data_IF_649266544701
#
_entry.id   IF_649266544701
#
_cell.length_a   1.000
_cell.length_b   1.000
_cell.length_c   1.000
_cell.angle_alpha   90.00
_cell.angle_beta   90.00
_cell.angle_gamma   90.00
#
_symmetry.space_group_name_H-M   'P 1'
#
loop_
_entity.id
_entity.type
_entity.pdbx_description
1 polymer ?
#
# COMPACT_ATOMS: atom_id res chain seq x y z
N UNK A 1 2.11 -12.25 4.23
CA UNK A 1 1.18 -13.31 4.24
C UNK A 1 0.49 -13.11 3.27
N UNK A 2 -0.59 -13.88 2.36
CA UNK A 2 -1.09 -13.74 1.22
C UNK A 2 -2.58 -13.75 1.62
N UNK A 3 -3.74 -12.88 1.25
CA UNK A 3 -4.87 -13.38 2.55
C UNK A 3 -5.58 -13.34 0.90
N UNK A 4 -6.46 -14.45 0.36
CA UNK A 4 -7.90 -14.58 -0.48
C UNK A 4 -9.01 -13.82 0.56
N UNK A 5 -9.49 -12.53 -0.10
CA UNK A 5 -10.77 -11.90 0.43
C UNK A 5 -12.35 -12.51 -0.79
N UNK A 6 -12.85 -12.22 -0.33
CA UNK A 6 -14.30 -12.29 -1.31
C UNK A 6 -15.06 -11.38 -0.87
N UNK A 7 -15.35 -10.18 -1.92
CA UNK A 7 -16.27 -9.00 -2.10
C UNK A 7 -18.01 -9.32 -1.67
N UNK A 8 -18.33 -10.91 -2.40
CA UNK A 8 -19.80 -11.38 -2.31
C UNK A 8 -19.39 -12.37 -1.81
N UNK A 9 -19.15 -13.14 -0.90
CA UNK A 9 -18.81 -14.66 -0.34
C UNK A 9 -20.31 -15.60 -0.73
N UNK A 10 -21.70 -14.86 -0.56
CA UNK A 10 -22.68 -15.69 -1.09
C UNK A 10 -22.67 -16.39 -2.03
N UNK A 11 -22.19 -15.85 -3.05
CA UNK A 11 -21.83 -16.42 -4.18
C UNK A 11 -20.86 -17.84 -4.33
N UNK A 12 -20.56 -17.77 -3.27
CA UNK A 12 -19.63 -19.22 -3.55
C UNK A 12 -20.17 -20.66 -3.13
N UNK A 13 -21.99 -20.26 -2.37
CA UNK A 13 -22.93 -21.15 -2.42
C UNK A 13 -23.08 -21.70 -3.58
N UNK A 14 -22.84 -21.57 -4.61
CA UNK A 14 -22.99 -21.70 -6.11
C UNK A 14 -21.74 -23.23 -6.60
N UNK A 15 -20.55 -23.52 -5.53
CA UNK A 15 -20.43 -24.81 -5.80
C UNK A 15 -20.64 -25.79 -5.39
N UNK A 16 -22.03 -25.56 -4.74
CA UNK A 16 -22.55 -26.66 -4.49
C UNK A 16 -23.40 -27.32 -6.41
N UNK A 17 -23.45 -26.21 -7.13
CA UNK A 17 -23.93 -26.87 -7.82
C UNK A 17 -22.91 -27.82 -9.17
N UNK A 18 -21.51 -27.79 -8.92
CA UNK A 18 -20.27 -28.62 -9.20
C UNK A 18 -20.67 -30.48 -9.10
N UNK A 19 -21.52 -31.00 -7.80
CA UNK A 19 -22.11 -32.27 -7.36
C UNK A 19 -22.47 -32.22 -8.54
N UNK A 20 -24.07 -31.36 -8.57
CA UNK A 20 -24.90 -31.67 -9.52
C UNK A 20 -24.57 -31.82 -11.25
N UNK A 21 -23.80 -31.05 -11.48
CA UNK A 21 -23.27 -30.99 -13.11
C UNK A 21 -22.57 -32.25 -13.50
N UNK A 22 -21.89 -32.99 -12.25
CA UNK A 22 -21.17 -34.48 -12.44
C UNK A 22 -22.56 -35.38 -12.63
N UNK A 23 -23.27 -35.31 -11.52
CA UNK A 23 -24.26 -35.99 -11.85
C UNK A 23 -25.43 -36.18 -12.60
N UNK A 24 -25.13 -35.19 -13.34
CA UNK A 24 -26.46 -34.58 -14.78
C UNK A 24 -25.47 -35.90 -15.89
N UNK A 25 -24.12 -34.88 -15.88
CA UNK A 25 -23.08 -35.33 -16.73
C UNK A 25 -23.24 -37.10 -17.05
N UNK A 26 -22.93 -37.71 -15.69
CA UNK A 26 -23.14 -39.45 -15.52
C UNK A 26 -24.54 -39.92 -15.53
N UNK A 27 -25.28 -39.33 -15.41
CA UNK A 27 -26.79 -39.63 -16.17
C UNK A 27 -26.91 -39.92 -17.48
N UNK A 28 -26.57 -38.70 -17.93
CA UNK A 28 -26.38 -38.27 -19.56
C UNK A 28 -25.63 -39.72 -20.39
N UNK A 29 -24.59 -39.59 -19.94
CA UNK A 29 -23.83 -40.62 -20.82
C UNK A 29 -24.07 -42.04 -20.47
N UNK A 30 -24.79 -41.97 -19.36
CA UNK A 30 -25.61 -43.72 -19.27
C UNK A 30 -26.68 -43.64 -20.08
N UNK A 31 -27.52 -43.09 -20.14
CA UNK A 31 -28.62 -43.17 -20.95
C UNK A 31 -28.00 -43.09 -22.90
N UNK A 32 -27.39 -41.95 -22.81
CA UNK A 32 -26.52 -42.01 -24.42
C UNK A 32 -26.07 -43.65 -24.68
N UNK A 33 -25.37 -44.02 -24.04
CA UNK A 33 -24.55 -45.67 -24.05
C UNK A 33 -26.24 -46.68 -24.05
N UNK A 34 -26.57 -46.09 -23.30
CA UNK A 34 -27.87 -47.61 -23.50
C UNK A 34 -28.83 -47.24 -24.82
N UNK A 35 -28.60 -45.97 -25.42
CA UNK A 35 -29.23 -45.78 -26.59
C UNK A 35 -28.50 -46.37 -27.58
N UNK A 36 -26.87 -46.26 -27.65
CA UNK A 36 -26.14 -47.06 -28.91
C UNK A 36 -26.31 -48.12 -28.65
N UNK A 37 -26.44 -48.88 -27.65
CA UNK A 37 -26.36 -50.48 -27.25
C UNK A 37 -27.74 -50.97 -28.14
N UNK A 38 -28.56 -50.22 -28.22
CA UNK A 38 -30.08 -50.59 -28.69
C UNK A 38 -30.17 -50.74 -30.74
N UNK A 39 -28.77 -49.77 -30.90
CA UNK A 39 -28.65 -49.95 -32.80
C UNK A 39 -27.76 -51.05 -33.40
N UNK A 40 -28.26 -51.78 -33.98
CA UNK A 40 -27.76 -53.39 -33.74
C UNK A 40 -25.94 -52.93 -34.28
N UNK A 41 -24.95 -52.57 -33.86
CA UNK A 41 -23.67 -52.90 -34.16
C UNK A 41 -22.45 -52.66 -33.68
N UNK A 42 -22.71 -52.73 -32.29
CA UNK A 42 -21.82 -51.67 -31.07
C UNK A 42 -20.55 -52.67 -30.79
N UNK A 43 -20.55 -54.11 -31.08
CA UNK A 43 -19.73 -54.34 -31.12
C UNK A 43 -18.36 -54.37 -32.05
N UNK A 44 -18.96 -53.85 -33.21
CA UNK A 44 -17.66 -53.54 -34.10
C UNK A 44 -17.45 -51.97 -34.07
N UNK A 45 -18.00 -51.09 -33.22
CA UNK A 45 -17.71 -49.53 -33.02
C UNK A 45 -16.88 -49.20 -31.81
N UNK A 46 -17.49 -50.44 -30.47
CA UNK A 46 -16.42 -50.88 -29.71
C UNK A 46 -15.13 -51.05 -29.55
N UNK A 47 -15.55 -51.72 -30.37
CA UNK A 47 -13.91 -52.40 -30.36
C UNK A 47 -12.77 -51.43 -31.08
N UNK A 48 -13.43 -50.56 -31.96
CA UNK A 48 -13.03 -49.32 -32.49
C UNK A 48 -12.62 -47.76 -31.63
N UNK A 49 -13.44 -48.31 -31.06
CA UNK A 49 -13.99 -46.17 -30.50
C UNK A 49 -13.93 -46.37 -28.79
N UNK A 50 -14.16 -47.46 -27.89
CA UNK A 50 -14.77 -47.74 -26.76
C UNK A 50 -13.88 -46.85 -25.72
N UNK A 51 -12.28 -47.13 -26.03
CA UNK A 51 -11.62 -46.49 -24.80
C UNK A 51 -11.15 -44.75 -25.02
N UNK A 52 -11.50 -44.61 -26.29
CA UNK A 52 -11.40 -42.68 -26.94
C UNK A 52 -12.92 -41.94 -26.40
N UNK A 53 -13.75 -42.61 -26.30
CA UNK A 53 -15.04 -42.12 -26.15
C UNK A 53 -15.01 -41.52 -25.13
N UNK A 54 -14.67 -42.88 -24.07
CA UNK A 54 -14.50 -42.22 -22.37
C UNK A 54 -13.93 -41.15 -21.99
N UNK A 55 -12.27 -41.28 -22.51
CA UNK A 55 -11.71 -40.31 -21.98
C UNK A 55 -12.08 -39.24 -22.42
N UNK A 56 -12.59 -38.90 -23.68
CA UNK A 56 -12.90 -37.68 -24.39
C UNK A 56 -13.56 -36.68 -23.32
N UNK A 57 -14.78 -37.61 -23.14
CA UNK A 57 -16.10 -37.32 -22.51
C UNK A 57 -15.73 -36.62 -21.02
N UNK A 58 -14.87 -37.56 -20.23
CA UNK A 58 -14.25 -36.59 -19.17
C UNK A 58 -13.24 -35.44 -19.13
N UNK A 59 -12.44 -35.34 -20.29
CA UNK A 59 -11.50 -33.96 -20.38
C UNK A 59 -12.82 -32.96 -20.91
N UNK A 60 -14.06 -32.88 -21.70
CA UNK A 60 -14.57 -32.25 -21.47
C UNK A 60 -16.02 -31.71 -19.86
N UNK A 61 -15.65 -33.01 -19.17
CA UNK A 61 -16.51 -32.58 -17.93
C UNK A 61 -15.50 -32.21 -17.33
N UNK A 62 -14.08 -32.02 -17.33
CA UNK A 62 -13.32 -31.42 -16.59
C UNK A 62 -13.31 -29.86 -17.03
N UNK A 63 -13.24 -29.78 -18.52
CA UNK A 63 -13.10 -28.08 -19.09
C UNK A 63 -13.92 -27.06 -18.66
N UNK A 64 -15.46 -28.29 -18.04
CA UNK A 64 -16.90 -27.45 -17.25
C UNK A 64 -17.19 -27.48 -16.53
N UNK A 65 -15.92 -28.35 -15.27
CA UNK A 65 -15.72 -27.95 -13.72
C UNK A 65 -15.30 -26.75 -13.65
N UNK A 66 -13.43 -26.37 -14.52
CA UNK A 66 -12.93 -25.54 -14.37
C UNK A 66 -13.45 -24.36 -14.64
N UNK A 67 -14.25 -24.18 -16.22
CA UNK A 67 -14.95 -22.88 -16.20
C UNK A 67 -16.03 -22.52 -15.30
N UNK A 68 -16.57 -23.30 -14.88
CA UNK A 68 -17.85 -22.91 -13.72
C UNK A 68 -17.01 -22.49 -12.41
N UNK A 69 -15.84 -22.76 -12.16
CA UNK A 69 -15.27 -22.64 -10.99
C UNK A 69 -15.06 -21.23 -11.10
N UNK A 70 -14.14 -21.29 -12.10
CA UNK A 70 -13.34 -19.89 -12.58
C UNK A 70 -14.71 -18.43 -12.31
N UNK A 71 -15.59 -18.82 -13.05
CA UNK A 71 -17.01 -18.15 -13.15
C UNK A 71 -17.75 -17.99 -11.99
N UNK A 72 -17.63 -19.03 -10.94
CA UNK A 72 -18.26 -19.02 -9.41
C UNK A 72 -16.86 -17.67 -8.65
N UNK A 73 -15.89 -17.87 -8.95
CA UNK A 73 -14.53 -17.26 -7.92
C UNK A 73 -14.93 -15.46 -9.01
N UNK A 74 -15.11 -15.46 -10.29
CA UNK A 74 -15.35 -13.92 -10.67
C UNK A 74 -16.42 -13.66 -9.96
N UNK A 75 -17.69 -13.74 -10.04
CA UNK A 75 -19.03 -13.21 -9.91
C UNK A 75 -18.85 -13.28 -8.23
N UNK A 76 -18.51 -13.74 -7.14
CA UNK A 76 -17.49 -14.02 -5.80
C UNK A 76 -16.83 -12.56 -5.54
N UNK A 77 -16.05 -11.85 -6.47
CA UNK A 77 -15.19 -11.20 -6.32
C UNK A 77 -13.86 -11.05 -5.61
N UNK A 78 -13.44 -12.10 -6.41
CA UNK A 78 -12.38 -12.97 -5.46
C UNK A 78 -11.26 -11.92 -5.55
N UNK A 79 -10.62 -11.05 -4.55
CA UNK A 79 -9.31 -10.61 -4.52
C UNK A 79 -8.09 -11.02 -3.87
N UNK A 80 -7.14 -10.56 -3.92
CA UNK A 80 -5.76 -11.13 -3.50
C UNK A 80 -5.26 -9.98 -2.47
N UNK A 81 -5.15 -10.32 -1.48
CA UNK A 81 -4.11 -9.07 -0.42
C UNK A 81 -2.89 -10.03 -0.29
N UNK A 82 -1.92 -9.09 -0.33
CA UNK A 82 -0.32 -9.55 -0.19
C UNK A 82 -0.14 -8.09 0.57
N UNK A 83 0.59 -8.08 1.12
CA UNK A 83 1.68 -7.68 1.74
C UNK A 83 3.00 -7.10 0.52
N UNK A 84 2.13 -5.91 -0.08
CA UNK A 84 3.62 -5.78 -1.24
C UNK A 84 4.00 -4.51 -0.63
N UNK A 85 5.16 -3.99 -1.16
CA UNK A 85 5.48 -2.46 -1.04
C UNK A 85 4.65 -1.71 -1.44
N UNK A 86 3.62 -1.19 -0.93
CA UNK A 86 2.08 -0.71 -1.82
C UNK A 86 2.51 0.67 -2.15
N UNK A 87 2.38 0.72 -3.32
CA UNK A 87 1.68 2.28 -4.45
C UNK A 87 2.67 3.15 -3.52
N UNK A 88 3.56 3.61 -3.98
CA UNK A 88 3.74 5.30 -4.33
C UNK A 88 3.15 6.13 -2.73
N UNK A 89 3.52 6.09 -1.89
CA UNK A 89 3.19 7.22 -0.73
C UNK A 89 4.51 8.21 -1.24
N UNK A 90 4.10 9.57 -1.30
CA UNK A 90 4.56 11.15 -1.38
C UNK A 90 4.93 11.46 -0.13
N UNK A 91 6.33 11.69 0.04
CA UNK A 91 6.33 12.32 1.37
C UNK A 91 6.52 13.72 1.31
N UNK A 92 6.14 14.51 2.36
CA UNK A 92 6.80 15.64 2.41
C UNK A 92 7.96 16.09 4.22
N UNK A 93 8.67 15.41 4.01
CA UNK A 93 10.14 15.56 5.12
C UNK A 93 10.28 16.98 5.52
N UNK A 94 9.83 17.33 6.71
CA UNK A 94 9.89 18.62 7.22
C UNK A 94 10.90 18.82 8.70
N UNK A 95 12.14 18.82 8.37
CA UNK A 95 13.46 19.61 9.47
C UNK A 95 13.01 20.33 10.35
N UNK A 96 13.09 20.41 11.21
CA UNK A 96 13.50 21.69 12.25
C UNK A 96 14.67 22.09 12.03
N UNK A 97 14.79 23.11 11.84
CA UNK A 97 16.10 24.40 11.61
C UNK A 97 16.44 25.16 12.77
N UNK A 98 15.52 25.42 13.74
CA UNK A 98 15.68 26.58 14.84
C UNK A 98 16.59 26.46 15.71
N UNK A 99 16.84 27.69 16.27
CA UNK A 99 18.05 27.31 17.03
C UNK A 99 18.09 26.40 18.22
N UNK A 100 16.58 26.01 18.70
CA UNK A 100 16.69 25.02 19.67
C UNK A 100 17.16 23.43 19.48
N UNK A 101 17.13 23.60 18.27
CA UNK A 101 18.22 22.23 17.35
C UNK A 101 19.62 21.90 17.11
N UNK A 102 20.28 22.99 17.67
CA UNK A 102 21.72 23.19 17.86
C UNK A 102 21.69 22.20 19.35
N UNK A 103 20.83 22.20 20.09
CA UNK A 103 20.82 21.81 21.77
C UNK A 103 21.61 20.29 21.31
N UNK A 104 23.07 19.33 22.45
CA UNK A 104 23.93 18.59 22.27
C UNK A 104 23.04 17.09 22.95
N UNK A 105 22.14 17.21 23.60
CA UNK A 105 21.54 16.34 24.47
C UNK A 105 21.08 15.23 23.99
N UNK A 106 21.26 15.06 22.31
CA UNK A 106 20.89 14.24 21.63
C UNK A 106 22.52 14.39 20.82
N UNK A 107 23.61 13.47 20.78
CA UNK A 107 25.21 13.98 20.29
C UNK A 107 24.83 13.30 18.68
N UNK A 108 25.63 14.04 18.00
CA UNK A 108 26.29 15.43 18.32
C UNK A 108 25.52 16.35 18.45
N UNK A 109 23.93 16.39 17.81
CA UNK A 109 22.79 17.01 18.00
C UNK A 109 22.30 17.04 17.12
N UNK A 110 20.64 17.70 18.23
CA UNK A 110 19.49 17.26 17.63
C UNK A 110 19.73 17.53 15.90
N UNK A 111 19.67 18.59 15.49
CA UNK A 111 20.04 18.90 13.93
C UNK A 111 20.20 17.94 13.46
N UNK A 112 21.86 17.97 14.00
CA UNK A 112 22.84 16.62 13.12
C UNK A 112 22.21 15.10 12.93
N UNK A 113 21.70 14.76 14.36
CA UNK A 113 21.01 13.45 14.76
C UNK A 113 19.67 13.75 13.47
N UNK A 114 18.75 14.15 13.57
CA UNK A 114 17.68 15.04 12.73
C UNK A 114 17.85 13.99 10.94
N UNK A 115 19.50 15.17 10.63
CA UNK A 115 19.76 15.18 9.64
C UNK A 115 20.27 13.46 8.96
N UNK A 116 21.02 12.95 10.06
CA UNK A 116 21.60 11.67 9.90
C UNK A 116 20.49 10.03 9.65
N UNK A 117 19.59 10.42 10.36
CA UNK A 117 18.18 9.54 10.51
C UNK A 117 17.20 9.66 9.38
N UNK A 118 17.33 11.28 8.71
CA UNK A 118 16.71 11.45 7.56
C UNK A 118 17.23 10.86 6.08
N UNK A 119 18.57 10.89 6.09
CA UNK A 119 18.98 10.21 5.20
C UNK A 119 19.14 8.89 5.12
N UNK A 120 18.99 7.91 6.17
CA UNK A 120 18.95 7.06 6.44
C UNK A 120 17.71 6.33 6.01
N UNK A 121 16.26 7.32 6.14
CA UNK A 121 15.04 7.24 6.07
C UNK A 121 14.63 6.74 4.24
N UNK A 122 15.29 7.65 3.81
CA UNK A 122 15.63 7.72 2.13
C UNK A 122 16.09 6.64 1.60
N UNK A 123 16.77 6.14 2.25
CA UNK A 123 17.52 4.72 2.41
C UNK A 123 16.74 3.46 1.88
N UNK A 124 15.71 3.36 3.36
CA UNK A 124 14.18 2.38 3.20
C UNK A 124 13.29 2.68 2.22
N UNK A 125 13.30 3.92 1.42
CA UNK A 125 12.18 4.57 0.47
C UNK A 125 12.18 3.13 -0.67
N UNK A 126 11.28 2.98 -1.43
CA UNK A 126 11.37 2.15 -2.99
C UNK A 126 11.81 3.66 -3.55
N UNK A 127 12.76 3.09 -4.75
CA UNK A 127 13.29 3.71 -5.87
C UNK A 127 12.04 4.94 -6.63
N UNK A 128 10.99 4.69 -6.54
CA UNK A 128 9.84 5.22 -7.11
C UNK A 128 9.64 6.49 -6.09
N UNK A 129 9.75 6.81 -4.80
CA UNK A 129 8.85 7.35 -3.93
C UNK A 129 9.60 9.12 -4.43
N UNK A 130 8.23 9.75 -4.26
CA UNK A 130 8.50 11.30 -4.47
C UNK A 130 8.58 11.71 -2.65
N UNK A 131 9.88 12.96 -2.90
CA UNK A 131 9.96 13.27 -1.50
C UNK A 131 10.24 14.56 -1.85
N UNK A 132 8.92 15.49 -1.15
CA UNK A 132 9.81 16.90 -1.16
C UNK A 132 10.36 17.52 0.28
N UNK A 133 11.37 18.07 0.68
CA UNK A 133 11.85 18.53 1.72
C UNK A 133 11.74 19.86 2.05
N UNK A 134 11.68 20.24 3.42
CA UNK A 134 11.61 21.39 4.04
C UNK A 134 12.33 21.44 5.15
N UNK A 135 12.75 22.60 5.51
CA UNK A 135 13.46 23.14 6.19
C UNK A 135 12.45 24.38 7.18
N UNK A 136 12.79 24.26 8.37
CA UNK A 136 11.62 25.08 8.69
C UNK A 136 12.20 25.52 10.23
N UNK A 137 12.17 26.99 10.23
CA UNK A 137 12.12 27.72 11.97
C UNK A 137 10.83 28.95 12.32
N UNK A 138 11.62 30.07 12.32
CA UNK A 138 10.17 31.29 12.00
C UNK A 138 10.24 31.96 10.58
N UNK A 139 10.63 30.62 9.86
CA UNK A 139 10.42 30.91 8.30
C UNK A 139 10.59 29.53 7.88
N UNK A 140 9.80 29.09 6.43
CA UNK A 140 10.11 28.27 6.40
C UNK A 140 10.58 28.07 4.80
N UNK A 141 11.38 27.18 4.55
CA UNK A 141 11.64 27.03 3.26
C UNK A 141 11.81 25.80 2.82
N UNK A 142 11.18 25.97 1.10
CA UNK A 142 11.21 24.64 0.38
C UNK A 142 12.90 24.33 -0.11
N UNK A 143 13.30 23.32 0.55
CA UNK A 143 14.44 23.07 -0.35
C UNK A 143 14.76 22.09 -1.63
N UNK A 144 13.45 21.19 -1.54
CA UNK A 144 13.06 20.62 -2.97
C UNK A 144 11.65 20.33 -2.83
N UNK A 145 11.04 20.74 -4.02
CA UNK A 145 9.41 20.24 -4.41
C UNK A 145 9.96 18.46 -4.06
N UNK A 146 8.56 17.95 -4.83
CA UNK A 146 8.72 16.56 -4.84
C UNK A 146 9.66 16.16 -6.12
N UNK A 147 10.81 15.14 -5.76
CA UNK A 147 11.71 14.80 -6.40
C UNK A 147 11.99 13.08 -6.36
N UNK A 148 12.07 12.51 -7.03
CA UNK A 148 12.27 11.11 -7.14
C UNK A 148 13.76 10.84 -6.82
N UNK A 149 14.63 11.78 -7.32
CA UNK A 149 16.33 11.56 -7.04
C UNK A 149 16.51 11.51 -5.31
N UNK A 150 16.41 10.16 -4.67
CA UNK A 150 16.98 10.38 -2.84
C UNK A 150 18.49 10.90 -3.04
N UNK A 151 19.22 10.54 -3.83
CA UNK A 151 20.85 11.08 -3.54
C UNK A 151 20.71 12.41 -3.93
N UNK A 152 20.35 12.86 -4.88
CA UNK A 152 20.51 14.89 -4.80
C UNK A 152 19.81 14.71 -3.59
N UNK A 153 18.62 14.82 -2.77
CA UNK A 153 18.00 14.74 -1.52
C UNK A 153 18.89 14.46 -0.32
N UNK A 154 19.59 13.56 -0.54
CA UNK A 154 20.43 12.97 0.23
C UNK A 154 21.64 14.56 0.51
N UNK A 155 21.80 14.95 -0.49
CA UNK A 155 23.07 16.00 -0.62
C UNK A 155 22.29 17.12 0.12
N UNK A 156 21.20 17.51 -0.21
CA UNK A 156 20.58 18.57 0.51
C UNK A 156 19.94 18.53 2.09
N UNK A 157 19.86 17.29 2.21
CA UNK A 157 19.30 17.05 3.60
C UNK A 157 21.04 17.89 4.87
N UNK A 158 22.12 17.15 3.80
CA UNK A 158 23.57 17.46 4.68
C UNK A 158 23.53 18.68 4.71
N UNK A 159 23.28 19.58 3.76
CA UNK A 159 23.50 20.89 3.50
C UNK A 159 22.66 21.99 4.15
N UNK A 160 21.29 21.11 5.29
CA UNK A 160 20.90 21.94 6.13
C UNK A 160 21.81 22.56 7.02
N UNK A 161 21.02 23.70 7.63
CA UNK A 161 22.04 24.79 8.40
C UNK A 161 20.67 25.49 9.48
N UNK A 162 21.36 25.06 10.59
CA UNK A 162 20.39 26.29 11.66
C UNK A 162 19.90 27.64 10.70
N UNK A 163 19.03 28.16 10.87
CA UNK A 163 18.41 29.06 10.91
C UNK A 163 19.09 30.19 11.55
N UNK A 164 19.18 31.59 10.95
CA UNK A 164 19.32 33.13 12.15
C UNK A 164 17.78 33.38 12.58
N UNK A 165 16.89 33.27 11.56
CA UNK A 165 15.24 33.65 11.91
C UNK A 165 15.09 32.72 13.35
N UNK A 166 14.71 33.39 14.35
CA UNK A 166 14.29 33.33 15.97
C UNK A 166 12.83 32.53 15.87
N UNK A 167 12.33 31.71 16.38
CA UNK A 167 10.87 31.51 16.40
C UNK A 167 10.85 29.68 15.44
N UNK A 168 9.21 29.58 16.22
CA UNK A 168 9.14 28.51 15.10
C UNK A 168 7.57 28.34 14.68
N UNK A 169 7.80 27.98 13.17
CA UNK A 169 6.43 28.41 12.25
C UNK A 169 6.22 26.68 11.73
N UNK A 170 5.20 25.90 13.09
CA UNK A 170 4.89 25.01 12.83
C UNK A 170 3.90 24.47 11.37
N UNK A 171 2.68 25.85 12.26
CA UNK A 171 1.26 25.55 10.98
C UNK A 171 1.90 26.27 9.75
N UNK A 172 2.59 26.63 9.72
CA UNK A 172 2.82 27.29 7.65
C UNK A 172 4.01 26.03 7.16
N UNK A 173 4.69 25.28 8.38
CA UNK A 173 5.28 24.17 7.55
C UNK A 173 3.99 23.30 7.18
N UNK A 174 3.36 22.70 8.20
CA UNK A 174 2.47 21.84 7.69
C UNK A 174 1.22 22.08 6.48
N UNK A 175 1.27 23.67 6.23
CA UNK A 175 0.66 24.03 5.14
C UNK A 175 1.44 24.11 3.86
N UNK A 176 2.35 24.52 4.09
CA UNK A 176 3.89 23.76 3.10
C UNK A 176 3.94 22.69 2.72
N UNK A 177 4.03 21.90 3.80
CA UNK A 177 3.90 20.46 3.19
C UNK A 177 2.44 20.07 2.66
N UNK A 178 1.62 20.20 2.71
CA UNK A 178 0.44 20.36 2.41
C UNK A 178 0.57 20.39 0.58
N UNK A 179 0.58 21.32 0.73
CA UNK A 179 0.57 22.37 -0.75
C UNK A 179 1.78 21.56 -1.80
N UNK A 180 2.76 21.29 -1.17
CA UNK A 180 3.93 20.37 -1.71
C UNK A 180 3.41 18.78 -2.53
N UNK A 181 2.52 18.07 -1.52
CA UNK A 181 1.98 16.90 -1.64
C UNK A 181 0.69 17.10 -2.34
N UNK A 182 -0.41 18.25 -2.86
CA UNK A 182 -1.26 18.03 -3.16
C UNK A 182 -0.75 18.43 -4.89
N UNK A 183 0.28 19.10 -5.22
CA UNK A 183 1.18 19.21 -6.34
C UNK A 183 1.18 17.90 -7.86
N UNK A 184 1.11 16.79 -6.90
CA UNK A 184 1.03 15.63 -7.33
C UNK A 184 -0.73 14.84 -7.21
N UNK A 185 -1.16 15.08 -8.75
CA UNK A 185 -2.47 14.29 -8.70
C UNK A 185 -2.63 13.34 -8.77
N UNK A 186 -1.48 12.03 -8.69
CA UNK A 186 -1.50 10.13 -8.44
C UNK A 186 -2.49 10.18 -7.68
N UNK A 187 -3.32 8.88 -7.99
CA UNK A 187 -3.96 8.57 -6.42
C UNK A 187 -2.74 8.13 -5.55
N UNK A 188 -1.97 8.35 -4.63
CA UNK A 188 -0.85 8.25 -3.82
C UNK A 188 -1.45 8.43 -2.44
N UNK A 189 -1.23 7.64 -1.65
CA UNK A 189 -0.88 8.34 0.05
C UNK A 189 0.10 9.35 0.26
N UNK A 190 -0.60 9.88 0.79
CA UNK A 190 0.33 11.84 1.00
C UNK A 190 0.89 11.64 2.46
N UNK A 191 1.95 12.16 3.66
CA UNK A 191 2.31 11.67 4.02
C UNK A 191 3.05 13.23 4.37
N UNK A 192 3.53 13.74 5.41
CA UNK A 192 4.45 14.49 6.18
C UNK A 192 4.97 14.17 7.56
N UNK A 193 6.38 14.12 7.06
CA UNK A 193 7.21 13.65 8.82
C UNK A 193 7.82 14.91 9.01
N UNK A 194 7.35 15.53 10.16
CA UNK A 194 7.69 16.65 11.09
C UNK A 194 8.49 16.17 12.08
N UNK A 195 9.75 16.79 11.88
CA UNK A 195 10.62 16.36 12.66
C UNK A 195 11.30 17.48 13.56
N UNK A 196 10.41 17.93 14.98
CA UNK A 196 10.77 19.52 15.88
C UNK A 196 10.56 18.83 17.15
N UNK A 197 11.51 19.73 18.46
CA UNK A 197 10.76 19.98 19.44
C UNK A 197 9.77 20.03 19.86
N UNK A 198 8.61 20.13 18.94
CA UNK A 198 7.26 20.17 19.10
C UNK A 198 7.07 22.01 19.41
N UNK A 199 8.02 22.55 19.70
CA UNK A 199 7.82 24.12 19.94
C UNK A 199 7.22 25.09 19.10
N UNK A 200 5.78 25.45 19.03
CA UNK A 200 5.47 26.64 18.08
C UNK A 200 4.74 27.95 18.65
N UNK A 201 5.76 29.14 18.33
CA UNK A 201 5.77 30.37 18.95
C UNK A 201 5.25 31.42 17.89
N UNK A 202 5.53 31.15 16.91
CA UNK A 202 5.05 32.40 15.76
C UNK A 202 4.10 31.40 14.47
N UNK A 203 3.62 32.20 13.76
CA UNK A 203 2.97 32.35 12.52
C UNK A 203 1.76 31.70 12.86
N UNK A 204 1.39 30.53 11.45
CA UNK A 204 -0.07 30.45 11.51
C UNK A 204 -0.93 30.04 12.37
N UNK A 205 -1.88 29.65 13.22
CA UNK A 205 -2.55 29.05 14.65
C UNK A 205 -2.44 27.61 13.70
N UNK A 206 -1.81 26.55 14.26
CA UNK A 206 -1.62 25.14 14.60
C UNK A 206 -2.93 24.47 14.00
N UNK A 207 -4.07 24.51 14.59
CA UNK A 207 -5.35 24.00 14.53
C UNK A 207 -6.26 24.24 12.87
N UNK A 208 -6.02 25.59 12.32
CA UNK A 208 -5.96 25.85 11.15
C UNK A 208 -5.23 25.12 9.83
N UNK A 209 -4.00 24.97 10.20
CA UNK A 209 -3.26 24.07 9.61
C UNK A 209 -3.50 22.91 9.66
N UNK A 210 -4.03 21.72 10.59
CA UNK A 210 -4.12 20.59 10.68
C UNK A 210 -5.58 20.58 10.21
N UNK A 211 -6.21 21.23 10.17
CA UNK A 211 -7.78 21.35 9.55
C UNK A 211 -7.52 21.04 7.79
N UNK A 212 -6.71 22.17 7.56
CA UNK A 212 -6.47 22.13 6.10
C UNK A 212 -5.69 21.01 5.55
N UNK A 213 -4.78 19.78 6.33
CA UNK A 213 -3.81 18.75 6.06
C UNK A 213 -5.15 17.81 5.76
N UNK A 214 -6.08 18.01 6.94
CA UNK A 214 -7.51 17.05 6.80
C UNK A 214 -7.79 16.61 5.57
N UNK A 215 -8.40 17.90 5.01
CA UNK A 215 -9.21 18.61 4.12
C UNK A 215 -8.61 17.88 2.53
N UNK A 216 -7.18 17.71 2.87
CA UNK A 216 -6.55 17.31 1.63
C UNK A 216 -6.01 15.90 1.87
N UNK A 217 -6.63 15.17 3.05
CA UNK A 217 -6.41 13.95 2.94
C UNK A 217 -4.99 13.77 3.49
N UNK A 218 -4.09 14.60 4.26
CA UNK A 218 -2.65 14.41 4.44
C UNK A 218 -2.87 13.63 6.05
N UNK A 219 -1.92 12.85 5.79
CA UNK A 219 -1.17 12.03 7.27
C UNK A 219 -0.09 12.97 7.79
N UNK A 220 -0.11 12.95 9.06
CA UNK A 220 1.22 13.93 9.51
C UNK A 220 1.63 12.99 10.64
N UNK A 221 2.94 12.37 10.07
CA UNK A 221 3.64 11.49 11.45
C UNK A 221 4.50 12.77 12.21
N UNK A 222 4.29 12.48 13.78
CA UNK A 222 5.32 13.92 14.36
C UNK A 222 6.40 12.84 14.92
N UNK A 223 7.96 13.09 15.11
CA UNK A 223 8.95 13.18 15.87
C UNK A 223 9.29 14.13 16.68
N UNK A 224 9.25 13.42 18.08
CA UNK A 224 9.52 14.64 18.38
C UNK A 224 10.89 14.30 19.39
N UNK A 225 11.82 15.30 18.86
CA UNK A 225 13.28 15.23 19.22
C UNK A 225 13.80 15.82 20.41
N UNK A 226 14.17 15.35 21.34
CA UNK A 226 14.81 15.70 22.48
C UNK A 226 14.55 14.74 23.56
N UNK A 227 15.35 15.28 25.02
CA UNK A 227 15.11 14.27 26.37
C UNK A 227 14.07 14.92 27.06
N UNK A 228 13.86 13.68 28.05
CA UNK A 228 12.96 14.47 29.33
C UNK A 228 13.49 15.81 30.09
N UNK A 229 14.69 15.48 30.16
CA UNK A 229 15.00 16.41 31.47
C UNK A 229 15.25 18.14 30.56
N UNK A 230 15.22 17.83 29.09
CA UNK A 230 15.60 18.81 28.18
C UNK A 230 17.23 19.38 27.92
N UNK A 231 17.49 19.96 27.14
CA UNK A 231 19.02 20.52 26.83
C UNK A 231 19.47 21.40 27.17
N UNK A 232 20.21 22.30 27.64
CA UNK A 232 20.32 23.76 27.99
C UNK A 232 21.33 24.35 26.51
N UNK A 233 21.37 25.45 26.12
CA UNK A 233 21.56 26.20 25.29
C UNK A 233 22.97 26.65 25.36
N UNK A 234 23.86 25.83 24.55
CA UNK A 234 25.39 26.51 24.65
C UNK A 234 25.85 28.35 24.97
N UNK A 235 25.99 27.83 26.63
CA UNK A 235 26.21 29.16 27.01
C UNK A 235 25.26 30.02 27.84
N UNK A 236 23.84 29.80 27.80
CA UNK A 236 22.78 29.89 28.35
C UNK A 236 22.34 28.93 29.43
N UNK A 237 21.53 29.35 30.83
CA UNK A 237 20.79 28.50 31.23
C UNK A 237 19.19 28.07 30.91
N UNK A 238 19.13 28.63 29.63
CA UNK A 238 17.69 28.58 29.10
C UNK A 238 17.51 26.74 28.52
N UNK A 239 16.41 26.28 29.02
CA UNK A 239 16.45 24.87 28.80
C UNK A 239 15.28 24.45 27.70
N UNK A 240 15.50 24.05 26.28
CA UNK A 240 14.59 23.57 25.30
C UNK A 240 14.46 22.25 26.09
N UNK A 241 12.52 22.25 26.20
CA UNK A 241 11.64 20.95 26.54
C UNK A 241 11.02 20.51 25.53
N UNK A 242 10.81 19.59 25.33
CA UNK A 242 9.81 18.82 24.44
C UNK A 242 8.52 19.51 24.44
N UNK A 243 7.89 19.55 23.49
CA UNK A 243 6.36 20.14 23.67
C UNK A 243 5.77 18.46 22.77
N UNK A 244 5.69 17.48 23.96
CA UNK A 244 5.29 16.09 23.21
C UNK A 244 3.37 16.30 23.07
N UNK A 245 2.51 17.42 23.97
CA UNK A 245 1.40 16.99 23.42
C UNK A 245 0.79 17.98 22.37
N UNK A 246 1.61 18.75 21.83
CA UNK A 246 0.91 19.37 20.35
C UNK A 246 1.50 18.52 19.15
N UNK A 247 2.80 17.63 19.39
CA UNK A 247 2.70 17.01 18.61
C UNK A 247 1.90 15.62 18.46
N UNK A 248 1.87 14.68 19.83
CA UNK A 248 0.73 13.96 19.81
C UNK A 248 -0.40 14.57 19.30
N UNK A 249 -1.27 15.17 19.56
CA UNK A 249 -2.20 15.99 19.01
C UNK A 249 -2.29 15.57 17.21
N UNK A 250 -1.74 16.42 17.10
CA UNK A 250 -1.03 16.45 15.41
C UNK A 250 -1.83 15.22 14.23
N UNK A 251 -0.44 14.55 15.50
CA UNK A 251 -0.44 12.76 14.76
C UNK A 251 -1.51 12.01 15.01
N UNK A 252 -2.52 12.17 16.19
CA UNK A 252 -3.65 11.39 16.27
C UNK A 252 -4.83 11.87 15.42
N UNK A 253 -5.22 13.37 15.37
CA UNK A 253 -6.13 13.74 13.93
C UNK A 253 -5.99 13.46 13.29
N UNK A 254 -4.63 13.79 12.56
CA UNK A 254 -4.63 13.50 11.52
C UNK A 254 -4.07 12.05 10.59
N UNK A 255 -4.09 10.95 12.03
CA UNK A 255 -4.29 9.60 11.57
C UNK A 255 -3.07 8.81 11.19
N UNK A 256 -2.32 9.48 11.56
CA UNK A 256 -0.55 9.32 11.52
C UNK A 256 -0.23 8.71 12.92
N UNK A 257 1.10 8.61 13.32
CA UNK A 257 1.85 8.48 14.76
C UNK A 257 2.64 9.53 15.53
N UNK A 258 2.96 9.85 16.61
CA UNK A 258 3.77 10.11 17.59
C UNK A 258 4.78 9.40 17.45
N UNK A 259 6.36 9.97 17.58
CA UNK A 259 7.27 8.93 18.08
C UNK A 259 8.18 9.40 18.72
N UNK A 260 8.81 9.37 20.00
CA UNK A 260 9.75 10.09 20.65
C UNK A 260 10.90 9.50 20.45
N UNK A 261 12.22 10.48 20.13
CA UNK A 261 13.30 10.19 19.97
C UNK A 261 14.13 10.84 20.27
N UNK A 262 14.71 10.34 21.78
CA UNK A 262 15.50 10.57 22.72
C UNK A 262 17.25 10.17 22.48
N UNK A 263 17.27 9.11 21.46
CA UNK A 263 18.66 8.70 21.23
C UNK A 263 18.39 8.84 19.39
N UNK A 264 19.52 8.77 18.94
CA UNK A 264 19.66 8.66 17.25
C UNK A 264 19.41 7.12 16.72
N UNK A 265 19.30 5.89 17.95
CA UNK A 265 18.78 4.47 17.40
C UNK A 265 16.98 4.83 17.59
N UNK A 266 16.44 5.05 18.52
CA UNK A 266 14.92 5.68 18.64
C UNK A 266 14.99 6.23 17.33
N UNK A 267 15.44 7.41 16.99
CA UNK A 267 14.98 8.08 15.56
C UNK A 267 15.00 7.24 14.46
N UNK A 268 15.83 6.73 13.97
CA UNK A 268 16.28 5.18 13.24
C UNK A 268 15.01 4.26 13.17
N UNK A 269 14.52 4.22 14.10
CA UNK A 269 13.50 3.48 14.72
C UNK A 269 12.33 3.56 13.97
N UNK A 270 11.52 5.19 14.53
CA UNK A 270 10.79 6.08 14.00
C UNK A 270 10.17 6.11 13.05
N UNK A 271 11.80 6.33 11.80
CA UNK A 271 11.33 6.54 10.40
C UNK A 271 11.33 5.35 9.93
N UNK A 272 12.13 4.01 10.62
CA UNK A 272 11.55 2.12 10.25
C UNK A 272 10.04 2.37 10.33
N UNK A 273 9.56 2.57 11.51
CA UNK A 273 7.91 2.18 11.80
C UNK A 273 7.35 2.76 10.91
N UNK A 274 7.21 4.56 10.23
CA UNK A 274 6.82 5.38 9.62
C UNK A 274 7.16 4.45 8.15
N UNK A 275 7.96 4.36 7.77
CA UNK A 275 7.88 3.56 6.12
C UNK A 275 7.42 1.97 6.28
N UNK A 276 7.21 1.54 7.62
CA UNK A 276 5.91 0.04 7.62
C UNK A 276 5.29 0.46 7.55
N UNK A 277 4.36 1.60 7.94
CA UNK A 277 3.07 2.01 8.25
C UNK A 277 2.52 2.35 7.53
N UNK A 278 3.50 2.88 5.73
CA UNK A 278 2.54 2.93 4.95
C UNK A 278 2.45 1.86 3.81
N UNK A 279 3.02 0.88 4.26
CA UNK A 279 2.59 -0.58 3.70
C UNK A 279 1.32 -1.09 3.57
N UNK A 280 0.29 -0.78 3.12
CA UNK A 280 -0.73 -0.42 2.35
C UNK A 280 -1.00 -2.48 1.95
N UNK A 281 -1.58 -3.23 2.79
CA UNK A 281 -2.50 -4.81 1.80
C UNK A 281 -2.63 -3.90 0.74
N UNK A 282 -2.13 -4.41 -0.55
CA UNK A 282 -2.43 -4.48 -2.27
C UNK A 282 -3.56 -5.84 -2.00
N UNK A 283 -4.42 -4.95 -2.28
CA UNK A 283 -5.37 -5.65 -2.64
C UNK A 283 -5.48 -5.62 -4.50
N UNK A 284 -5.00 -7.04 -5.03
CA UNK A 284 -5.39 -7.33 -6.85
C UNK A 284 -7.30 -7.82 -6.90
N UNK A 285 -7.46 -7.27 -7.17
CA UNK A 285 -8.97 -7.83 -8.13
C UNK A 285 -8.82 -8.51 -8.99
N UNK A 286 -9.10 -9.95 -8.81
CA UNK A 286 -8.88 -11.37 -9.71
C UNK A 286 -10.06 -11.55 -10.76
N UNK A 287 -11.24 -10.47 -10.41
CA UNK A 287 -12.72 -10.63 -10.86
C UNK A 287 -12.46 -10.80 -12.14
N UNK A 288 -11.50 -9.66 -13.25
CA UNK A 288 -11.72 -9.74 -14.56
C UNK A 288 -10.85 -10.77 -15.28
N UNK A 289 -9.39 -11.27 -14.56
CA UNK A 289 -8.60 -12.47 -14.76
C UNK A 289 -9.53 -13.39 -14.85
N UNK A 290 -10.00 -13.56 -13.98
CA UNK A 290 -11.30 -14.99 -13.80
C UNK A 290 -12.24 -15.26 -14.96
N UNK A 291 -12.95 -13.99 -15.09
CA UNK A 291 -13.80 -14.27 -16.08
C UNK A 291 -12.93 -13.90 -17.80
N UNK A 292 -11.94 -13.64 -18.26
CA UNK A 292 -11.23 -13.67 -19.63
C UNK A 292 -10.96 -14.91 -19.60
N UNK A 293 -10.21 -15.95 -18.80
CA UNK A 293 -9.91 -17.31 -18.37
C UNK A 293 -11.51 -17.88 -18.73
N UNK A 294 -12.28 -17.69 -18.22
CA UNK A 294 -13.72 -18.50 -18.23
C UNK A 294 -14.09 -18.33 -19.74
N UNK A 295 -14.12 -17.23 -20.24
CA UNK A 295 -14.29 -16.96 -21.86
C UNK A 295 -13.65 -17.82 -22.62
N UNK A 296 -12.18 -17.89 -22.60
CA UNK A 296 -11.27 -18.61 -23.26
C UNK A 296 -11.20 -20.00 -23.18
N UNK A 297 -11.63 -20.74 -22.20
CA UNK A 297 -11.92 -22.18 -21.94
C UNK A 297 -13.39 -22.35 -22.86
N UNK A 298 -14.59 -21.36 -22.56
CA UNK A 298 -15.81 -21.72 -23.40
C UNK A 298 -15.19 -21.72 -24.33
N UNK A 299 -14.95 -21.14 -25.16
CA UNK A 299 -13.99 -20.69 -26.51
C UNK A 299 -13.56 -22.22 -26.99
N UNK A 300 -12.55 -22.33 -26.21
CA UNK A 300 -11.89 -23.96 -26.56
C UNK A 300 -12.38 -24.60 -26.66
N UNK A 301 -13.86 -24.89 -25.39
CA UNK A 301 -14.49 -26.28 -25.50
C UNK A 301 -15.68 -26.13 -27.03
N UNK A 302 -16.18 -24.85 -27.00
CA UNK A 302 -17.01 -24.62 -28.67
C UNK A 302 -16.01 -25.44 -29.52
N UNK A 303 -14.75 -24.81 -29.83
CA UNK A 303 -14.03 -25.33 -30.74
C UNK A 303 -13.60 -26.73 -30.82
N UNK A 304 -13.63 -27.25 -29.56
CA UNK A 304 -13.11 -29.05 -29.80
C UNK A 304 -14.77 -29.77 -30.06
N UNK A 305 -15.44 -29.16 -29.39
CA UNK A 305 -17.79 -29.93 -29.92
C UNK A 305 -17.35 -29.56 -31.41
N UNK A 306 -17.01 -28.36 -32.22
CA UNK A 306 -17.58 -28.32 -33.41
C UNK A 306 -16.78 -28.78 -34.59
N UNK A 307 -15.35 -28.32 -34.04
CA UNK A 307 -14.12 -28.42 -35.41
C UNK A 307 -14.10 -30.30 -35.43
N UNK A 308 -13.08 -30.76 -34.53
CA UNK A 308 -12.61 -32.19 -34.94
C UNK A 308 -13.17 -33.00 -34.12
N UNK A 309 -14.60 -32.95 -33.51
CA UNK A 309 -15.19 -33.99 -32.68
C UNK A 309 -16.62 -33.96 -32.67
N UNK A 310 -17.18 -33.55 -33.64
CA UNK A 310 -18.54 -33.81 -33.51
C UNK A 310 -18.93 -35.07 -33.34
N UNK A 311 -19.88 -35.12 -32.33
CA UNK A 311 -20.25 -36.70 -31.80
C UNK A 311 -21.51 -36.79 -32.59
N UNK A 312 -21.63 -37.36 -33.46
CA UNK A 312 -22.62 -37.74 -34.15
C UNK A 312 -23.63 -38.68 -33.48
N UNK A 313 -24.96 -37.67 -33.57
CA UNK A 313 -26.28 -38.05 -32.69
C UNK A 313 -26.54 -39.30 -32.68
#
# INVERSE_FOLDING_TARGET
MVEISFSNPEYLWFLFSLPILIIVNSITFRKTQKKALKFANFEAISRITGSEFIKKNIYLLIFRLVTLVLVILAVSGTSITYKGLSTSTNYALSIDSSASMLVEDISPSRLESAKQAAVSFLDFLPDNTKVGLISFSGTVFIESVLETDLEKLKGIIKSIQVSQVGGTDLGNTIITGTNILITDNAPVSRVIVLITDGQSNIGIPLKSAVEYAIENKIIIHTIGIGTEEGGAFIGTDVVSTLDEDNLKNIADITGGNYFRAESKEKLLDSFNEIAKFNRKKVSLDMTFSFMMLALLLLFIEWMLINTKHKIIP
#
